data_IF_133365207862
#
_entry.id   IF_133365207862
#
_cell.length_a   1.000
_cell.length_b   1.000
_cell.length_c   1.000
_cell.angle_alpha   90.00
_cell.angle_beta   90.00
_cell.angle_gamma   90.00
#
_symmetry.space_group_name_H-M   'P 1'
#
loop_
_entity.id
_entity.type
_entity.pdbx_description
1 polymer ?
#
# COMPACT_ATOMS: atom_id res chain seq x y z
N UNK A 1 9.16 -7.18 -22.40
CA UNK A 1 8.10 -5.76 -22.56
C UNK A 1 7.83 -5.12 -21.12
N UNK A 2 8.19 -4.14 -21.05
CA UNK A 2 7.61 -3.21 -19.90
C UNK A 2 5.94 -3.11 -19.38
N UNK A 3 5.78 -3.92 -18.73
CA UNK A 3 4.35 -3.97 -18.26
C UNK A 3 3.83 -2.76 -18.38
N UNK A 4 2.51 -2.35 -18.47
CA UNK A 4 1.78 -1.20 -19.21
C UNK A 4 1.67 -0.73 -17.43
N UNK A 5 1.65 1.07 -17.53
CA UNK A 5 0.78 0.78 -15.58
C UNK A 5 -0.28 0.85 -16.04
N UNK A 6 -1.05 0.39 -16.37
CA UNK A 6 -2.32 -0.04 -16.06
C UNK A 6 -2.58 -1.38 -15.54
N UNK A 7 -1.58 -2.40 -16.25
CA UNK A 7 -1.29 -3.74 -15.55
C UNK A 7 -0.69 -3.30 -14.24
N UNK A 8 0.17 -2.65 -13.85
CA UNK A 8 0.63 -2.59 -12.03
C UNK A 8 -0.59 -1.96 -11.11
N UNK A 9 -1.03 -0.97 -11.73
CA UNK A 9 -2.74 -0.55 -11.10
C UNK A 9 -3.63 -1.56 -10.56
N UNK A 10 -4.08 -2.12 -11.77
CA UNK A 10 -4.97 -3.53 -11.47
C UNK A 10 -4.21 -4.64 -10.81
N UNK A 11 -2.70 -5.03 -10.70
CA UNK A 11 -2.34 -5.64 -10.15
C UNK A 11 -2.93 -5.53 -8.31
N UNK A 12 -2.36 -3.67 -8.20
CA UNK A 12 -2.75 -3.40 -6.75
C UNK A 12 -3.68 -3.21 -6.06
N UNK A 13 -4.62 -2.85 -7.23
CA UNK A 13 -5.69 -3.25 -6.67
C UNK A 13 -6.39 -4.57 -6.04
N UNK A 14 -5.78 -5.47 -6.90
CA UNK A 14 -6.21 -7.10 -6.71
C UNK A 14 -5.70 -7.38 -5.53
N UNK A 15 -4.04 -7.67 -4.81
CA UNK A 15 -3.74 -7.19 -3.77
C UNK A 15 -4.36 -6.39 -2.41
N UNK A 16 -5.10 -5.24 -2.60
CA UNK A 16 -5.41 -4.57 -1.79
C UNK A 16 -6.76 -5.27 -1.43
N UNK A 17 -7.27 -5.67 -2.51
CA UNK A 17 -8.80 -6.60 -2.00
C UNK A 17 -8.70 -7.71 -1.41
N UNK A 18 -7.36 -8.85 -1.85
CA UNK A 18 -6.36 -9.79 -1.23
C UNK A 18 -6.18 -9.47 0.46
N UNK A 19 -5.82 -8.55 0.58
CA UNK A 19 -4.95 -8.31 1.94
C UNK A 19 -5.97 -7.82 2.66
N UNK A 20 -7.19 -6.71 2.62
CA UNK A 20 -7.76 -5.83 3.15
C UNK A 20 -9.60 -6.24 3.19
N UNK A 21 -9.66 -6.25 1.90
CA UNK A 21 -11.30 -6.89 1.32
C UNK A 21 -11.80 -5.72 1.21
N UNK A 22 -11.13 -4.46 1.14
CA UNK A 22 -11.40 -3.15 0.36
C UNK A 22 -11.02 -3.14 -1.46
N UNK A 23 -11.91 -1.89 -1.97
CA UNK A 23 -11.84 -1.93 -3.19
C UNK A 23 -11.15 -0.26 -3.36
N UNK A 24 -10.64 0.09 -4.24
CA UNK A 24 -10.21 1.26 -4.15
C UNK A 24 -10.95 2.21 -4.97
N UNK A 25 -11.34 3.08 -4.96
CA UNK A 25 -12.09 3.76 -6.25
C UNK A 25 -11.41 4.86 -6.63
N UNK A 26 -10.20 4.81 -6.40
CA UNK A 26 -8.88 5.41 -6.18
C UNK A 26 -7.64 5.09 -6.34
N UNK A 27 -6.82 5.04 -6.68
CA UNK A 27 -5.33 4.71 -6.54
C UNK A 27 -4.46 5.77 -7.22
N UNK A 28 -3.64 6.51 -6.54
CA UNK A 28 -2.85 7.51 -6.49
C UNK A 28 -1.45 6.95 -6.44
N UNK A 29 -0.64 7.08 -7.59
CA UNK A 29 1.09 6.95 -7.28
C UNK A 29 1.29 7.74 -6.81
N UNK A 30 2.76 7.21 -5.93
CA UNK A 30 3.18 8.12 -4.73
C UNK A 30 4.81 7.94 -5.21
N UNK A 31 5.08 6.83 -5.36
CA UNK A 31 6.58 6.77 -5.93
C UNK A 31 6.69 5.65 -6.51
N UNK A 32 7.90 5.01 -7.35
CA UNK A 32 8.55 4.26 -8.29
C UNK A 32 10.22 3.78 -7.57
N UNK A 33 10.70 2.99 -7.12
CA UNK A 33 12.00 3.11 -6.64
C UNK A 33 12.29 1.59 -6.66
N UNK A 34 13.63 0.94 -7.25
CA UNK A 34 14.46 0.25 -6.55
C UNK A 34 14.98 -0.05 -5.65
N UNK A 35 14.76 -1.64 -5.10
CA UNK A 35 14.97 -2.12 -3.88
C UNK A 35 16.47 -3.02 -4.18
N UNK A 36 17.51 -2.81 -3.48
CA UNK A 36 18.41 -3.85 -3.73
C UNK A 36 19.05 -4.86 -2.48
N UNK A 37 18.10 -5.71 -2.31
CA UNK A 37 18.58 -6.83 -1.54
C UNK A 37 18.93 -7.63 -1.99
N UNK A 38 20.71 -7.56 -1.69
CA UNK A 38 21.32 -8.53 -2.04
C UNK A 38 21.84 -8.30 -3.89
N UNK A 39 21.73 -9.48 -4.07
CA UNK A 39 21.75 -9.65 -5.73
C UNK A 39 20.65 -9.44 -6.71
N UNK A 40 19.84 -9.36 -5.83
CA UNK A 40 18.35 -9.10 -6.46
C UNK A 40 17.70 -7.70 -6.73
N UNK A 41 17.26 -7.25 -7.81
CA UNK A 41 17.25 -5.78 -8.09
C UNK A 41 15.64 -5.76 -7.91
N UNK A 42 14.38 -5.09 -6.97
CA UNK A 42 13.14 -5.18 -7.62
C UNK A 42 12.86 -3.61 -7.46
N UNK A 43 11.98 -3.37 -8.71
CA UNK A 43 11.03 -2.01 -8.90
C UNK A 43 9.78 -2.34 -7.61
N UNK A 44 9.86 -1.17 -6.88
CA UNK A 44 8.52 -1.21 -6.07
C UNK A 44 7.71 0.04 -6.54
N UNK A 45 6.37 -0.11 -6.62
CA UNK A 45 5.96 0.55 -7.09
C UNK A 45 4.86 0.94 -5.55
N UNK A 46 4.85 2.38 -5.10
CA UNK A 46 3.90 2.51 -3.75
C UNK A 46 2.46 3.14 -4.48
N UNK A 47 1.30 3.26 -3.98
CA UNK A 47 0.57 3.66 -4.66
C UNK A 47 -0.59 4.01 -3.00
N UNK A 48 -1.18 4.86 -2.91
CA UNK A 48 -2.48 5.53 -1.64
C UNK A 48 -3.83 4.69 -2.89
N UNK A 49 -4.23 4.55 -1.47
CA UNK A 49 -5.94 3.85 -2.04
C UNK A 49 -6.89 4.88 -1.38
N UNK A 50 -7.66 5.41 -2.20
CA UNK A 50 -8.77 6.58 -1.60
C UNK A 50 -10.06 5.70 -1.83
N UNK A 51 -11.29 6.05 -1.48
CA UNK A 51 -12.52 6.18 -1.42
C UNK A 51 -12.40 4.58 -1.27
N UNK A 52 -12.44 4.09 -0.55
CA UNK A 52 -12.46 2.80 -0.38
C UNK A 52 -13.83 2.07 0.52
N UNK A 53 -14.20 1.48 -0.76
CA UNK A 53 -15.34 0.55 -0.88
C UNK A 53 -15.15 -1.03 -0.03
N UNK A 54 -15.77 -1.63 0.83
CA UNK A 54 -15.82 -3.19 0.64
C UNK A 54 -16.34 -3.95 -0.26
N UNK A 55 -15.25 -4.92 -0.53
CA UNK A 55 -15.80 -5.40 -1.91
C UNK A 55 -14.83 -6.60 -1.83
N UNK A 56 -14.53 -7.70 -1.16
CA UNK A 56 -13.83 -8.40 -0.77
C UNK A 56 -13.60 -9.84 -1.62
N UNK A 57 -12.71 -10.18 -1.91
CA UNK A 57 -12.88 -11.70 -2.96
C UNK A 57 -13.15 -12.72 -2.14
N UNK A 58 -13.25 -13.46 -2.63
CA UNK A 58 -14.06 -14.81 -2.09
C UNK A 58 -12.67 -15.29 -1.26
N UNK A 59 -12.96 -15.62 -0.46
CA UNK A 59 -12.05 -16.42 0.85
C UNK A 59 -12.19 -17.93 0.98
N UNK A 60 -11.00 -18.85 1.02
CA UNK A 60 -11.30 -19.97 1.74
C UNK A 60 -11.53 -20.40 2.89
N UNK A 61 -12.25 -21.48 3.12
CA UNK A 61 -12.55 -21.94 4.38
C UNK A 61 -11.42 -22.04 5.67
N UNK A 62 -11.58 -20.60 6.79
CA UNK A 62 -10.35 -20.27 7.64
C UNK A 62 -9.74 -19.43 7.34
N UNK A 63 -9.80 -18.50 6.02
CA UNK A 63 -9.25 -17.66 5.79
C UNK A 63 -9.98 -16.51 6.69
N UNK A 64 -9.13 -15.10 6.94
CA UNK A 64 -9.48 -13.85 7.76
C UNK A 64 -8.80 -13.13 7.53
N UNK A 65 -9.94 -12.10 7.30
CA UNK A 65 -9.01 -10.45 7.37
C UNK A 65 -8.91 -10.04 8.57
N UNK A 66 -8.30 -9.40 9.09
CA UNK A 66 -8.08 -8.75 10.22
C UNK A 66 -7.21 -7.33 9.69
N UNK A 67 -8.42 -5.96 9.69
CA UNK A 67 -7.99 -4.71 9.50
C UNK A 67 -8.15 -3.82 10.29
N UNK A 68 -7.50 -3.36 10.64
CA UNK A 68 -7.67 -2.31 12.21
C UNK A 68 -6.64 -0.74 11.41
N UNK A 69 -7.66 0.44 11.81
CA UNK A 69 -7.58 1.56 10.91
C UNK A 69 -6.80 2.47 11.97
N UNK A 70 -6.41 3.46 11.56
CA UNK A 70 -5.41 4.39 12.65
C UNK A 70 -5.59 5.70 12.09
N UNK A 71 -5.57 6.80 12.84
CA UNK A 71 -5.45 8.28 11.83
C UNK A 71 -3.80 8.24 12.00
N UNK A 72 -3.71 8.99 10.79
CA UNK A 72 -2.43 9.50 9.92
C UNK A 72 -1.13 9.73 11.16
N UNK A 73 -1.59 10.23 11.93
CA UNK A 73 -1.08 11.03 13.01
C UNK A 73 -0.64 9.85 13.59
N UNK A 74 -1.30 8.44 13.99
CA UNK A 74 -0.87 7.15 14.80
C UNK A 74 0.20 6.59 14.15
N UNK A 75 -0.31 6.32 12.87
CA UNK A 75 0.35 5.07 11.69
C UNK A 75 1.98 6.43 11.59
N UNK A 76 1.82 7.57 11.33
CA UNK A 76 3.83 8.18 11.85
C UNK A 76 4.32 7.72 12.75
N UNK A 77 3.41 8.08 14.06
CA UNK A 77 4.18 7.63 15.25
C UNK A 77 4.89 5.89 15.10
N UNK A 78 3.41 5.26 14.97
CA UNK A 78 4.16 3.84 15.19
C UNK A 78 5.06 3.37 14.21
N UNK A 79 6.10 4.48 12.69
CA UNK A 79 6.66 4.03 12.30
C UNK A 79 8.23 4.61 12.82
N UNK A 80 7.99 5.11 13.66
CA UNK A 80 9.11 5.37 14.60
C UNK A 80 9.90 4.23 15.75
N UNK A 81 8.17 4.09 16.69
CA UNK A 81 8.31 3.63 17.71
C UNK A 81 8.61 1.76 17.33
N UNK A 82 7.94 1.84 16.48
CA UNK A 82 7.46 -0.12 16.12
C UNK A 82 8.12 -0.48 15.10
N UNK A 83 9.67 -1.54 15.09
CA UNK A 83 10.08 -1.46 14.57
C UNK A 83 9.36 -3.24 13.02
N UNK A 84 8.32 -3.28 13.62
CA UNK A 84 7.72 -4.13 12.98
C UNK A 84 7.13 -3.45 11.51
N UNK A 85 7.13 -2.47 11.56
CA UNK A 85 6.23 -1.56 10.70
C UNK A 85 7.54 -2.11 9.47
N UNK A 86 6.21 -2.24 8.55
CA UNK A 86 6.77 -2.56 7.00
C UNK A 86 7.64 -0.90 6.37
N UNK A 87 8.96 -1.46 6.17
CA UNK A 87 10.23 0.11 5.74
C UNK A 87 9.03 0.23 4.14
N UNK A 88 8.74 -0.10 3.56
CA UNK A 88 7.66 0.46 1.91
C UNK A 88 6.27 1.15 2.51
N UNK A 89 5.83 0.47 3.65
CA UNK A 89 4.75 1.24 4.34
C UNK A 89 5.44 2.35 4.86
N UNK A 90 6.01 2.48 5.38
CA UNK A 90 6.52 3.76 6.73
C UNK A 90 6.69 4.70 5.24
N UNK A 91 7.87 4.36 4.79
CA UNK A 91 8.42 5.29 3.37
C UNK A 91 6.70 5.85 2.37
N UNK A 92 5.52 5.28 2.19
CA UNK A 92 4.56 5.30 1.53
C UNK A 92 3.68 6.49 2.53
N UNK A 93 3.65 6.23 3.98
CA UNK A 93 2.93 7.16 4.88
C UNK A 93 3.73 8.64 4.70
N UNK A 94 5.10 8.50 4.86
CA UNK A 94 5.64 10.24 5.35
C UNK A 94 5.40 10.41 4.04
N UNK A 95 5.47 9.87 2.71
CA UNK A 95 5.45 10.74 1.50
C UNK A 95 4.15 11.20 1.21
N UNK A 96 3.41 10.24 1.71
CA UNK A 96 1.65 10.73 1.90
C UNK A 96 1.43 12.08 2.85
N UNK A 97 2.07 11.90 3.58
CA UNK A 97 1.59 13.32 4.81
C UNK A 97 2.68 14.43 4.33
N UNK A 98 3.68 14.08 3.92
CA UNK A 98 4.60 15.44 3.40
C UNK A 98 3.75 15.94 2.13
N UNK A 99 3.00 15.08 0.87
CA UNK A 99 2.27 15.50 -0.15
C UNK A 99 1.04 16.03 0.06
N UNK A 100 0.08 15.98 1.52
CA UNK A 100 -0.39 16.65 2.31
C UNK A 100 -0.83 18.14 2.74
N UNK A 101 0.54 18.04 3.44
CA UNK A 101 1.05 19.49 4.12
C UNK A 101 1.64 20.13 3.25
N UNK A 102 2.53 19.70 2.17
CA UNK A 102 2.82 20.92 1.36
C UNK A 102 2.21 21.48 0.66
N UNK A 103 0.26 21.05 0.37
CA UNK A 103 -0.33 21.36 -0.56
C UNK A 103 -1.25 22.52 0.14
#
# INVERSE_FOLDING_TARGET
>A
MPQPAKGIAKRAELELREETGYRAGRLEKLLDFYSHPGYITHKVHLFVAHDLEWNPLEMEAGEEILVQTFTLEEALAATRIDYRCDPEAALALWLYAGHTHAS
#
